data_IF_543680240571
#
_entry.id   IF_543680240571
#
_cell.length_a   1.000
_cell.length_b   1.000
_cell.length_c   1.000
_cell.angle_alpha   90.00
_cell.angle_beta   90.00
_cell.angle_gamma   90.00
#
_symmetry.space_group_name_H-M   'P 1'
#
loop_
_entity.id
_entity.type
_entity.pdbx_description
1 polymer ?
#
# COMPACT_ATOMS: atom_id res chain seq x y z
N UNK A 1 -4.58 -10.77 -10.60
CA UNK A 1 -5.94 -10.51 -10.70
C UNK A 1 -6.13 -10.85 -9.36
N UNK A 2 -7.05 -9.26 -8.71
CA UNK A 2 -7.20 -9.39 -7.30
C UNK A 2 -9.04 -10.19 -6.89
N UNK A 3 -8.50 -11.06 -5.74
CA UNK A 3 -9.95 -11.37 -5.24
C UNK A 3 -10.98 -10.86 -4.81
N UNK A 4 -10.91 -9.60 -4.41
CA UNK A 4 -12.22 -8.57 -4.38
C UNK A 4 -12.24 -8.16 -5.83
N UNK A 5 -11.94 -8.27 -6.57
CA UNK A 5 -12.13 -8.05 -8.10
C UNK A 5 -13.16 -8.98 -8.94
N UNK A 6 -13.02 -10.46 -8.32
CA UNK A 6 -13.88 -11.12 -9.05
C UNK A 6 -14.98 -11.74 -7.71
N UNK A 7 -14.83 -11.34 -6.76
CA UNK A 7 -15.65 -11.59 -5.63
C UNK A 7 -16.32 -10.71 -5.17
N UNK A 8 -18.07 -10.60 -5.80
CA UNK A 8 -18.65 -9.13 -5.01
C UNK A 8 -18.89 -9.29 -3.55
N UNK A 9 -18.30 -10.36 -3.31
CA UNK A 9 -18.17 -10.47 -1.37
C UNK A 9 -17.24 -9.76 -0.90
N UNK A 10 -15.91 -10.18 -1.29
CA UNK A 10 -14.31 -10.15 -1.37
C UNK A 10 -14.05 -9.08 -0.69
N UNK A 11 -13.21 -8.74 0.46
CA UNK A 11 -12.73 -7.76 0.64
C UNK A 11 -11.41 -7.34 0.37
N UNK A 12 -10.56 -6.16 0.58
CA UNK A 12 -8.93 -6.03 0.36
C UNK A 12 -8.86 -6.67 1.40
N UNK A 13 -9.44 -6.81 2.43
CA UNK A 13 -9.30 -7.56 3.42
C UNK A 13 -8.57 -9.55 3.33
N UNK A 14 -9.51 -9.84 2.53
CA UNK A 14 -9.16 -11.25 1.81
C UNK A 14 -7.77 -11.69 1.30
N UNK A 15 -7.50 -10.45 0.32
CA UNK A 15 -6.15 -10.16 -0.11
C UNK A 15 -5.55 -10.16 0.71
N UNK A 16 -4.92 -9.46 1.82
CA UNK A 16 -4.33 -9.20 2.60
C UNK A 16 -3.63 -10.05 3.54
N UNK A 17 -5.04 -11.38 3.84
CA UNK A 17 -5.08 -12.55 4.58
C UNK A 17 -4.12 -13.33 3.77
N UNK A 18 -4.43 -13.45 2.67
CA UNK A 18 -3.72 -14.20 1.60
C UNK A 18 -2.65 -14.19 0.90
N UNK A 19 -2.10 -13.03 0.78
CA UNK A 19 -0.67 -12.58 0.90
C UNK A 19 0.03 -12.73 2.10
N UNK A 20 -0.54 -12.63 3.42
CA UNK A 20 0.39 -12.94 4.16
C UNK A 20 0.91 -14.42 4.60
N UNK A 21 0.00 -15.57 4.55
CA UNK A 21 0.16 -16.71 4.40
C UNK A 21 1.30 -17.00 3.28
N UNK A 22 1.05 -16.37 1.84
CA UNK A 22 2.16 -16.39 0.99
C UNK A 22 3.39 -15.88 0.81
N UNK A 23 3.55 -14.92 1.91
CA UNK A 23 4.76 -13.72 2.06
C UNK A 23 5.45 -15.06 3.32
N UNK A 24 4.59 -15.75 4.26
CA UNK A 24 5.08 -17.02 4.99
C UNK A 24 5.77 -17.71 4.40
N UNK A 25 5.20 -18.22 3.55
CA UNK A 25 5.88 -19.66 2.49
C UNK A 25 7.09 -18.82 1.72
N UNK A 26 6.83 -18.37 1.28
CA UNK A 26 7.91 -17.71 0.46
C UNK A 26 9.01 -17.30 1.16
N UNK A 27 9.19 -16.84 2.13
CA UNK A 27 10.45 -16.68 3.26
C UNK A 27 10.59 -17.37 3.80
N UNK A 28 9.92 -18.68 4.07
CA UNK A 28 10.81 -19.91 4.82
C UNK A 28 11.50 -20.73 3.19
N UNK A 29 11.43 -20.83 1.97
CA UNK A 29 11.62 -21.18 0.93
C UNK A 29 12.81 -20.19 0.16
N UNK A 30 13.12 -18.75 1.03
CA UNK A 30 13.68 -18.07 0.50
C UNK A 30 15.48 -18.24 0.37
N UNK A 31 15.86 -18.37 -0.73
CA UNK A 31 17.09 -18.29 -0.82
C UNK A 31 17.89 -16.49 -0.77
N UNK A 32 18.26 -16.36 -0.09
CA UNK A 32 19.12 -14.94 0.80
C UNK A 32 19.93 -14.63 -0.24
N UNK A 33 20.59 -15.43 -0.98
CA UNK A 33 22.00 -14.99 -2.11
C UNK A 33 21.11 -14.25 -3.19
N UNK A 34 20.53 -14.72 -3.68
CA UNK A 34 19.17 -14.60 -4.80
C UNK A 34 18.63 -13.45 -4.35
N UNK A 35 17.39 -13.12 -3.05
CA UNK A 35 16.98 -12.02 -2.24
C UNK A 35 17.65 -11.75 -1.21
N UNK A 36 18.13 -10.46 -0.44
CA UNK A 36 18.34 -10.39 0.67
C UNK A 36 17.23 -9.95 1.18
N UNK A 37 16.81 -9.49 0.88
CA UNK A 37 14.75 -8.33 1.72
C UNK A 37 13.85 -9.60 1.40
N UNK A 38 13.26 -10.27 2.80
CA UNK A 38 12.35 -10.40 3.10
C UNK A 38 11.31 -10.17 1.97
N UNK A 39 10.48 -11.57 2.05
CA UNK A 39 9.37 -10.96 0.84
C UNK A 39 7.77 -10.64 1.82
N UNK A 40 7.59 -9.26 1.84
CA UNK A 40 6.25 -8.87 2.75
C UNK A 40 4.76 -9.37 2.02
N UNK A 41 3.61 -9.12 2.75
CA UNK A 41 2.34 -9.92 1.86
C UNK A 41 2.10 -9.06 0.67
N UNK A 42 2.21 -7.52 0.79
CA UNK A 42 1.92 -6.76 -0.53
C UNK A 42 2.58 -7.48 -1.72
N UNK A 43 3.96 -8.18 -1.68
CA UNK A 43 4.80 -8.55 -2.78
C UNK A 43 3.87 -9.52 -3.67
N UNK A 44 2.89 -9.92 -3.25
CA UNK A 44 1.78 -11.31 -3.69
C UNK A 44 0.75 -10.70 -4.21
N UNK A 45 0.22 -9.24 -3.81
CA UNK A 45 -1.02 -8.89 -4.45
C UNK A 45 -0.98 -7.68 -5.33
N UNK A 46 -1.53 -8.05 -6.79
CA UNK A 46 -1.68 -7.13 -8.09
C UNK A 46 -1.87 -5.77 -8.17
N UNK A 47 -2.94 -5.88 -6.92
CA UNK A 47 -3.29 -4.55 -6.79
C UNK A 47 -2.16 -3.38 -6.05
N UNK A 48 -0.88 -4.11 -5.52
CA UNK A 48 -0.53 -3.58 -4.71
C UNK A 48 0.62 -2.55 -5.63
N UNK A 49 0.46 -2.88 -7.03
CA UNK A 49 1.55 -2.41 -7.96
C UNK A 49 1.05 -1.02 -8.24
N UNK A 50 -0.22 -0.83 -8.06
CA UNK A 50 -0.98 0.51 -8.38
C UNK A 50 -0.95 1.49 -6.61
N UNK A 51 -0.72 1.16 -5.71
CA UNK A 51 0.18 1.78 -4.88
C UNK A 51 0.92 2.27 -4.70
N UNK A 52 2.28 1.27 -5.10
CA UNK A 52 3.79 1.89 -5.52
C UNK A 52 4.01 2.88 -6.52
N UNK A 53 2.70 2.58 -8.05
CA UNK A 53 2.93 3.83 -8.81
C UNK A 53 2.42 5.22 -8.22
N UNK A 54 1.72 5.13 -7.46
CA UNK A 54 1.18 6.32 -6.62
C UNK A 54 2.63 6.87 -5.81
N UNK A 55 2.76 6.09 -4.66
CA UNK A 55 4.12 6.12 -4.25
C UNK A 55 5.47 6.82 -4.53
N UNK A 56 6.04 6.25 -5.66
CA UNK A 56 7.11 6.62 -6.36
C UNK A 56 6.96 8.09 -7.44
N UNK A 57 5.43 8.68 -7.58
CA UNK A 57 4.89 10.01 -8.11
C UNK A 57 5.33 11.46 -6.94
N UNK A 58 4.78 10.39 -6.04
CA UNK A 58 4.28 11.62 -4.57
C UNK A 58 5.65 12.01 -3.54
N UNK A 59 6.64 12.64 -4.32
CA UNK A 59 7.89 13.14 -3.37
C UNK A 59 6.89 13.59 -2.21
N UNK A 60 7.25 13.67 -0.65
CA UNK A 60 6.91 14.24 0.33
C UNK A 60 6.67 15.72 0.38
N UNK A 61 5.40 16.89 -0.24
CA UNK A 61 5.65 18.26 0.10
C UNK A 61 5.46 18.33 1.23
N UNK A 62 6.54 19.01 1.77
CA UNK A 62 6.69 19.47 3.25
C UNK A 62 6.49 21.46 2.53
N UNK A 63 5.61 22.11 3.24
CA UNK A 63 6.10 23.37 3.24
C UNK A 63 6.67 24.20 4.55
N UNK A 64 7.17 24.97 3.89
CA UNK A 64 8.00 26.07 5.12
C UNK A 64 7.23 26.69 5.96
N UNK A 65 6.22 26.65 5.77
CA UNK A 65 5.14 27.26 6.34
C UNK A 65 4.02 25.98 7.23
N UNK A 66 4.20 26.56 8.31
CA UNK A 66 3.79 25.16 9.30
C UNK A 66 2.15 25.71 9.17
N UNK A 67 1.40 26.70 9.15
CA UNK A 67 0.23 27.12 9.43
C UNK A 67 -0.62 26.35 7.44
N UNK A 68 0.06 26.65 6.87
CA UNK A 68 0.18 26.47 4.97
C UNK A 68 0.05 24.89 5.37
N UNK A 69 0.78 24.18 5.74
CA UNK A 69 1.20 22.74 5.81
C UNK A 69 -0.48 22.24 6.47
N UNK A 70 -0.42 22.63 7.69
CA UNK A 70 -1.52 22.25 8.83
C UNK A 70 -2.74 22.35 7.68
N UNK A 71 -3.09 23.50 7.25
CA UNK A 71 -4.29 23.93 6.40
C UNK A 71 -4.34 22.78 4.82
N UNK A 72 -3.36 22.30 4.33
CA UNK A 72 -2.97 20.93 3.68
C UNK A 72 -3.41 20.06 4.21
N UNK A 73 -2.80 18.96 5.36
CA UNK A 73 -3.15 18.40 5.74
C UNK A 73 -4.68 17.66 6.57
N UNK A 74 -5.70 19.19 6.94
CA UNK A 74 -7.03 19.16 6.93
C UNK A 74 -7.86 19.37 5.68
N UNK A 75 -7.19 19.67 4.31
CA UNK A 75 -7.84 19.88 3.02
C UNK A 75 -7.85 18.06 2.88
N UNK A 76 -6.89 17.43 3.03
CA UNK A 76 -6.97 15.94 2.67
C UNK A 76 -7.46 15.28 3.62
N UNK A 77 -7.64 15.40 5.20
CA UNK A 77 -8.42 14.50 6.09
C UNK A 77 -9.94 14.90 5.98
N UNK A 78 -10.22 15.94 5.71
CA UNK A 78 -11.67 16.29 5.34
C UNK A 78 -12.35 17.44 3.81
N UNK A 79 -11.94 16.41 3.09
CA UNK A 79 -12.30 17.30 1.68
C UNK A 79 -13.78 18.18 2.34
N UNK A 80 -14.36 17.81 2.52
CA UNK A 80 -15.86 18.38 2.69
C UNK A 80 -15.76 19.67 3.33
N UNK A 81 -14.85 20.15 4.04
CA UNK A 81 -14.64 21.04 5.08
C UNK A 81 -13.42 22.35 4.54
N UNK A 82 -13.49 22.01 3.40
CA UNK A 82 -11.99 22.67 3.00
C UNK A 82 -12.90 24.11 2.24
N UNK A 83 -13.73 24.29 1.96
CA UNK A 83 -14.79 25.27 1.34
C UNK A 83 -15.53 26.27 2.29
#
# INVERSE_FOLDING_TARGET
MASYQLDRRGSHYDDLRAGTIASMLANINRDVKVRKESFGPLDFMTWNEHVQQVTEEAKPVLLDDPDAQSNLLLSMMFPSKAN
#
